data_IF_031543350316
#
_entry.id   IF_031543350316
#
_cell.length_a   1.000
_cell.length_b   1.000
_cell.length_c   1.000
_cell.angle_alpha   90.00
_cell.angle_beta   90.00
_cell.angle_gamma   90.00
#
_symmetry.space_group_name_H-M   'P 1'
#
loop_
_entity.id
_entity.type
_entity.pdbx_description
1 polymer ?
#
# COMPACT_ATOMS: atom_id res chain seq x y z
N UNK A 1 3.72 -14.24 -2.22
CA UNK A 1 3.24 -14.18 -1.06
C UNK A 1 4.27 -14.45 0.72
N UNK A 2 4.62 -15.93 -0.02
CA UNK A 2 4.87 -16.10 1.62
C UNK A 2 6.69 -15.54 1.75
N UNK A 3 7.22 -14.92 0.78
CA UNK A 3 8.56 -13.93 1.04
C UNK A 3 8.19 -12.86 1.68
N UNK A 4 7.04 -12.55 1.60
CA UNK A 4 6.40 -10.69 2.51
C UNK A 4 6.12 -11.30 4.14
N UNK A 5 5.03 -12.60 3.75
CA UNK A 5 5.20 -13.11 5.23
C UNK A 5 6.26 -12.70 6.44
N UNK A 6 7.32 -13.93 6.00
CA UNK A 6 8.53 -14.27 6.28
C UNK A 6 9.20 -12.92 6.70
N UNK A 7 9.06 -11.46 5.51
CA UNK A 7 9.74 -10.76 5.95
C UNK A 7 8.98 -9.89 7.16
N UNK A 8 7.73 -9.84 7.10
CA UNK A 8 6.99 -8.88 8.15
C UNK A 8 7.23 -9.65 9.22
N UNK A 9 7.35 -10.90 9.23
CA UNK A 9 7.20 -12.05 10.61
C UNK A 9 9.05 -11.30 11.50
N UNK A 10 9.64 -11.19 10.77
CA UNK A 10 11.32 -10.72 10.78
C UNK A 10 11.65 -9.18 11.35
N UNK A 11 10.30 -8.51 10.89
CA UNK A 11 10.80 -7.24 10.89
C UNK A 11 9.14 -6.34 11.47
N UNK A 12 8.39 -6.85 11.67
CA UNK A 12 7.45 -6.18 12.46
C UNK A 12 7.06 -5.31 13.43
N UNK A 13 8.50 -5.24 14.45
CA UNK A 13 8.96 -4.21 15.34
C UNK A 13 9.45 -3.11 14.87
N UNK A 14 9.93 -2.83 13.77
CA UNK A 14 10.45 -2.51 13.07
C UNK A 14 9.56 -0.92 12.01
N UNK A 15 8.84 -1.90 12.11
CA UNK A 15 7.44 -1.33 11.16
C UNK A 15 6.72 -0.76 12.12
N UNK A 16 6.35 -1.14 13.21
CA UNK A 16 5.50 -0.49 14.57
C UNK A 16 6.57 0.84 15.06
N UNK A 17 7.91 0.90 15.32
CA UNK A 17 8.51 1.87 15.84
C UNK A 17 8.08 3.27 14.45
N UNK A 18 8.38 3.19 13.17
CA UNK A 18 7.73 4.54 12.24
C UNK A 18 6.43 4.51 12.61
N UNK A 19 5.10 3.45 12.89
CA UNK A 19 4.07 3.43 12.87
C UNK A 19 4.23 4.42 13.87
N UNK A 20 4.64 4.58 15.46
CA UNK A 20 4.61 5.08 15.65
C UNK A 20 4.50 6.45 16.03
N UNK A 21 5.74 7.13 15.17
CA UNK A 21 6.32 8.33 14.94
C UNK A 21 4.95 8.66 13.19
N UNK A 22 4.51 8.29 12.81
CA UNK A 22 4.40 8.44 11.55
C UNK A 22 2.22 8.71 11.22
N UNK A 23 1.79 8.07 12.41
CA UNK A 23 0.65 7.71 12.46
C UNK A 23 -0.14 6.59 11.58
N UNK A 24 0.90 6.30 10.63
CA UNK A 24 0.64 5.04 9.32
C UNK A 24 0.33 3.90 10.14
N UNK A 25 -0.21 2.77 10.05
CA UNK A 25 -0.07 1.56 10.73
C UNK A 25 0.94 0.73 9.77
N UNK A 26 1.17 0.15 10.89
CA UNK A 26 3.17 -0.73 10.65
C UNK A 26 2.30 -1.97 9.24
N UNK A 27 1.55 -2.51 8.93
CA UNK A 27 0.90 -3.42 7.88
C UNK A 27 0.69 -2.42 6.64
N UNK A 28 0.79 -1.54 6.10
CA UNK A 28 0.52 -0.56 5.42
C UNK A 28 2.25 0.02 5.11
N UNK A 29 2.70 0.12 6.31
CA UNK A 29 4.43 0.48 6.40
C UNK A 29 4.83 -0.72 5.55
N UNK A 30 5.10 -1.62 6.01
CA UNK A 30 5.37 -2.95 5.52
C UNK A 30 5.04 -3.39 3.96
N UNK A 31 3.89 -2.98 3.89
CA UNK A 31 3.09 -3.10 2.32
C UNK A 31 3.99 -2.47 1.40
N UNK A 32 3.67 -0.81 1.62
CA UNK A 32 4.45 -0.05 0.71
C UNK A 32 5.85 -0.20 0.88
N UNK A 33 6.57 -0.26 1.86
CA UNK A 33 8.28 -0.95 1.15
C UNK A 33 8.45 -2.28 0.50
N UNK A 34 7.49 -2.85 1.02
CA UNK A 34 8.05 -4.07 -0.60
C UNK A 34 7.18 -3.66 -1.29
N UNK A 35 6.40 -2.99 -1.79
CA UNK A 35 5.88 -2.45 -3.10
C UNK A 35 7.43 -1.48 -3.90
N UNK A 36 8.04 -0.83 -2.96
CA UNK A 36 9.05 0.05 -3.61
C UNK A 36 10.02 -0.60 -3.65
N UNK A 37 10.53 -1.47 -2.82
CA UNK A 37 11.88 -2.15 -2.88
C UNK A 37 11.77 -3.85 -2.22
N UNK A 38 10.77 -4.14 -2.24
CA UNK A 38 11.24 -5.73 -1.66
C UNK A 38 11.14 -6.26 -0.48
N UNK A 39 11.28 -4.83 0.44
CA UNK A 39 11.56 -4.93 1.29
C UNK A 39 13.53 -4.47 2.09
N UNK A 40 13.11 -4.36 1.01
CA UNK A 40 15.27 -4.08 1.00
C UNK A 40 15.54 -2.32 2.04
N UNK A 41 15.51 -2.59 3.28
CA UNK A 41 16.08 -1.71 4.56
C UNK A 41 17.45 -0.69 4.00
N UNK A 42 18.18 -0.68 2.78
CA UNK A 42 19.01 -0.03 2.05
C UNK A 42 18.51 0.86 1.69
N UNK A 43 17.53 0.67 1.07
CA UNK A 43 16.99 1.61 -0.34
C UNK A 43 15.88 2.92 0.74
N UNK A 44 15.81 3.67 0.04
CA UNK A 44 14.75 4.91 0.59
C UNK A 44 13.27 4.48 -0.01
N UNK A 45 12.34 4.45 1.46
CA UNK A 45 10.93 4.02 1.22
C UNK A 45 10.39 5.15 0.22
N UNK A 46 10.62 6.59 -0.32
CA UNK A 46 9.72 6.93 -1.13
C UNK A 46 9.94 6.27 -2.61
N UNK A 47 10.70 5.58 -3.06
CA UNK A 47 11.28 5.62 -4.29
C UNK A 47 11.93 4.30 -4.52
N UNK A 48 12.90 3.59 -3.82
CA UNK A 48 13.58 2.52 -3.69
C UNK A 48 14.98 3.34 -3.58
N UNK A 49 15.51 4.37 -4.33
CA UNK A 49 16.91 4.35 -4.35
C UNK A 49 17.87 3.93 -2.94
N UNK A 50 19.08 3.44 -3.46
CA UNK A 50 19.95 3.11 -2.46
C UNK A 50 20.57 4.39 -1.07
N UNK A 51 20.31 3.87 -0.18
CA UNK A 51 20.30 4.94 1.12
C UNK A 51 22.05 5.09 1.43
N UNK A 52 22.44 6.29 1.69
CA UNK A 52 23.97 6.48 1.78
C UNK A 52 24.48 7.66 0.59
N UNK A 53 23.08 7.47 -0.30
CA UNK A 53 23.55 8.81 -1.62
C UNK A 53 22.03 9.52 -2.22
N UNK A 54 22.51 10.45 -2.94
CA UNK A 54 21.35 11.51 -3.00
C UNK A 54 20.68 10.75 -3.85
N UNK A 55 19.24 10.96 -3.97
CA UNK A 55 18.16 10.53 -4.21
C UNK A 55 18.24 10.82 -6.35
N UNK A 56 17.96 9.50 -6.83
CA UNK A 56 18.18 10.38 -7.77
C UNK A 56 16.47 10.63 -8.84
N UNK A 57 15.47 9.13 -8.27
CA UNK A 57 14.37 8.81 -8.83
C UNK A 57 13.41 10.23 -7.79
N UNK A 58 12.19 10.50 -8.81
CA UNK A 58 11.52 11.81 -7.57
C UNK A 58 10.72 10.70 -6.33
N UNK A 59 10.17 11.27 -5.16
CA UNK A 59 11.22 12.83 -4.90
C UNK A 59 12.54 12.94 -4.77
N UNK A 60 13.71 13.97 -5.54
CA UNK A 60 15.05 13.58 -5.46
C UNK A 60 15.44 14.53 -4.71
N UNK A 61 14.77 16.09 -4.56
CA UNK A 61 15.24 16.88 -3.60
C UNK A 61 15.02 16.78 -1.89
N UNK A 62 15.48 15.54 -1.62
CA UNK A 62 15.35 15.33 -0.22
C UNK A 62 16.70 15.05 0.35
N UNK A 63 16.72 15.06 2.04
CA UNK A 63 18.10 15.25 2.53
C UNK A 63 18.37 13.46 2.03
N UNK A 64 19.93 13.11 2.75
CA UNK A 64 20.37 12.02 2.57
C UNK A 64 20.29 11.06 3.73
N UNK A 65 19.53 9.93 3.24
CA UNK A 65 19.65 9.48 4.58
C UNK A 65 20.07 8.06 4.57
N UNK A 66 20.89 7.62 6.02
CA UNK A 66 21.48 6.60 6.24
C UNK A 66 21.45 5.52 6.74
N UNK A 67 20.06 5.89 7.58
CA UNK A 67 19.01 5.11 8.29
C UNK A 67 17.64 5.30 7.34
N UNK A 68 17.17 3.42 7.39
CA UNK A 68 15.85 3.87 6.42
C UNK A 68 14.60 4.18 7.77
N UNK A 69 14.76 4.14 8.69
CA UNK A 69 13.49 4.47 9.65
C UNK A 69 13.62 6.02 9.56
N UNK A 70 14.67 6.79 9.44
CA UNK A 70 14.61 8.39 9.04
C UNK A 70 14.22 8.79 7.81
N UNK A 71 14.78 7.92 6.53
CA UNK A 71 13.86 8.20 5.63
C UNK A 71 12.26 7.49 5.34
N UNK A 72 12.27 6.70 6.20
CA UNK A 72 10.60 6.07 5.80
C UNK A 72 9.68 6.91 6.63
N UNK A 73 10.31 7.63 8.11
CA UNK A 73 9.48 8.74 8.99
C UNK A 73 9.53 9.59 7.78
N UNK A 74 10.19 10.42 6.96
CA UNK A 74 10.47 11.31 6.13
C UNK A 74 9.28 11.03 4.55
N UNK A 75 9.27 10.08 4.10
CA UNK A 75 8.38 9.68 3.35
C UNK A 75 7.19 9.52 3.65
N UNK A 76 6.63 9.25 4.68
CA UNK A 76 5.44 9.26 5.17
C UNK A 76 4.72 10.74 5.57
N UNK A 77 5.89 11.44 6.30
CA UNK A 77 5.86 12.73 6.93
C UNK A 77 5.54 13.49 5.49
N UNK A 78 5.48 13.22 4.52
CA UNK A 78 5.15 14.44 3.01
C UNK A 78 3.57 14.09 2.55
N UNK A 79 2.97 12.59 3.01
CA UNK A 79 1.73 12.37 2.43
C UNK A 79 1.55 12.88 4.10
N UNK A 80 1.39 12.95 5.65
CA UNK A 80 1.00 12.97 6.78
C UNK A 80 -0.30 13.66 6.47
N UNK A 81 -0.40 14.82 6.00
CA UNK A 81 -2.04 15.51 5.75
C UNK A 81 -3.04 14.28 5.53
N UNK A 82 -2.75 13.56 4.47
CA UNK A 82 -3.69 12.98 4.33
C UNK A 82 -3.63 12.01 5.10
N UNK A 83 -3.11 11.32 5.68
CA UNK A 83 -2.99 10.41 6.96
C UNK A 83 -4.44 10.99 7.65
N UNK A 84 -4.25 12.38 8.13
CA UNK A 84 -5.36 12.84 8.86
C UNK A 84 -6.26 13.38 8.41
N UNK A 85 -6.29 13.54 6.92
CA UNK A 85 -7.92 13.69 6.65
C UNK A 85 -8.31 12.39 6.55
N UNK A 86 -8.25 11.13 6.15
CA UNK A 86 -8.22 9.63 6.30
C UNK A 86 -8.83 9.15 7.59
N UNK A 87 -8.67 10.13 9.04
CA UNK A 87 -8.85 9.79 9.95
C UNK A 87 -7.97 8.65 10.55
N UNK A 88 -6.47 8.15 9.74
CA UNK A 88 -5.42 7.27 9.93
C UNK A 88 -4.82 7.15 11.02
N UNK A 89 -4.48 6.05 11.95
CA UNK A 89 -3.45 6.31 13.37
C UNK A 89 -2.95 4.92 12.71
N UNK A 90 -2.12 4.68 13.89
CA UNK A 90 -1.16 3.94 13.59
C UNK A 90 -1.77 2.12 14.29
N UNK A 91 -2.85 2.49 14.77
CA UNK A 91 -3.92 1.31 15.12
C UNK A 91 -4.68 1.08 14.13
N UNK A 92 -5.05 2.05 12.73
CA UNK A 92 -6.11 1.95 11.68
C UNK A 92 -6.38 0.46 11.34
N UNK A 93 -7.67 0.22 11.48
CA UNK A 93 -7.80 -1.40 10.81
C UNK A 93 -8.79 -1.37 9.28
N UNK A 94 -8.75 0.11 9.01
CA UNK A 94 -10.10 0.48 8.07
C UNK A 94 -9.10 0.39 6.73
N UNK A 95 -9.65 -0.99 5.92
CA UNK A 95 -8.34 -1.30 4.75
C UNK A 95 -8.76 0.19 3.65
N UNK A 96 -10.34 0.34 3.61
CA UNK A 96 -10.45 1.51 2.67
C UNK A 96 -9.50 2.71 2.83
N UNK A 97 -9.13 3.31 4.18
CA UNK A 97 -8.55 4.14 4.22
C UNK A 97 -7.22 3.88 3.91
N UNK A 98 -7.02 2.53 4.15
CA UNK A 98 -5.06 2.28 3.48
C UNK A 98 -5.12 1.58 2.37
N UNK A 99 -6.16 1.82 1.88
CA UNK A 99 -5.72 1.39 0.06
C UNK A 99 -5.61 2.76 -0.36
N UNK A 100 -6.64 3.80 -0.08
CA UNK A 100 -6.84 5.27 -0.54
C UNK A 100 -5.10 6.07 -0.25
N UNK A 101 -4.55 5.80 0.77
CA UNK A 101 -3.26 6.29 0.85
C UNK A 101 -2.36 5.66 0.29
N UNK A 102 -2.33 4.20 -0.12
CA UNK A 102 -1.89 3.50 -0.94
C UNK A 102 -1.69 4.11 -2.19
N UNK A 103 -2.64 4.03 -2.70
CA UNK A 103 -2.86 5.00 -4.00
C UNK A 103 -2.59 6.02 -3.88
N UNK A 104 -2.64 7.10 -3.15
CA UNK A 104 -1.99 8.49 -3.19
C UNK A 104 -0.45 8.30 -2.76
N UNK A 105 -0.19 7.43 -2.34
CA UNK A 105 1.45 7.26 -2.32
C UNK A 105 1.94 6.81 -3.29
N UNK A 106 1.74 6.27 -4.39
CA UNK A 106 2.24 5.47 -5.55
C UNK A 106 1.63 6.50 -6.36
N UNK A 107 0.92 7.15 -6.62
CA UNK A 107 -0.10 8.52 -7.21
C UNK A 107 -1.25 7.96 -8.33
N UNK A 108 -1.90 8.68 -8.44
CA UNK A 108 -3.50 8.92 -8.72
C UNK A 108 -3.50 8.58 -10.15
N UNK A 109 -2.59 8.05 -10.81
CA UNK A 109 -2.62 7.79 -12.35
C UNK A 109 -3.77 6.66 -12.87
N UNK A 110 -4.27 6.08 -11.97
CA UNK A 110 -5.01 4.82 -12.01
C UNK A 110 -6.48 5.08 -11.97
N UNK A 111 -7.08 5.88 -10.63
CA UNK A 111 -8.19 6.89 -10.31
C UNK A 111 -8.63 7.76 -11.45
N UNK A 112 -7.50 8.38 -11.90
CA UNK A 112 -7.67 9.63 -12.91
C UNK A 112 -8.55 8.87 -14.52
N UNK A 113 -8.22 7.64 -14.05
CA UNK A 113 -8.18 7.00 -15.74
C UNK A 113 -9.83 6.04 -15.22
N UNK A 114 -10.32 6.09 -14.11
CA UNK A 114 -11.41 5.57 -13.89
C UNK A 114 -11.40 3.39 -13.62
N UNK A 115 -9.43 3.63 -13.21
CA UNK A 115 -9.14 2.12 -13.40
C UNK A 115 -8.84 1.48 -11.77
N UNK A 116 -8.78 0.60 -11.60
CA UNK A 116 -8.34 0.05 -9.73
C UNK A 116 -6.86 -0.27 -10.14
N UNK A 117 -6.03 0.36 -9.42
CA UNK A 117 -4.59 0.10 -9.02
C UNK A 117 -4.12 -1.06 -9.09
N UNK A 118 -3.47 -1.40 -9.98
CA UNK A 118 -2.61 -2.89 -9.55
C UNK A 118 -1.05 -2.37 -8.79
N UNK A 119 -1.08 -1.35 -8.31
CA UNK A 119 -0.23 -0.86 -7.04
C UNK A 119 -1.41 -1.46 -5.67
N UNK A 120 -2.55 -1.34 -5.66
CA UNK A 120 -2.72 -1.72 -4.81
C UNK A 120 -3.60 -2.73 -4.13
N UNK A 121 -4.34 -2.83 -5.55
CA UNK A 121 -5.66 -3.93 -5.94
C UNK A 121 -4.58 -5.61 -6.62
N UNK A 122 -3.81 -5.63 -7.23
CA UNK A 122 -3.12 -6.60 -7.85
C UNK A 122 -3.21 -8.12 -6.67
N UNK A 123 -3.92 -8.99 -7.43
CA UNK A 123 -3.59 -10.60 -6.32
C UNK A 123 -5.20 -10.59 -5.81
N UNK A 124 -6.03 -9.28 -5.68
CA UNK A 124 -7.27 -9.44 -5.38
C UNK A 124 -8.31 -9.20 -6.95
N UNK A 125 -9.61 -9.41 -6.29
CA UNK A 125 -11.07 -9.65 -7.21
C UNK A 125 -10.59 -8.09 -7.62
N UNK A 126 -10.44 -7.38 -7.28
CA UNK A 126 -10.73 -5.38 -7.49
C UNK A 126 -9.87 -5.60 -8.98
N UNK A 127 -8.63 -6.40 -9.39
CA UNK A 127 -8.15 -6.26 -10.36
C UNK A 127 -7.38 -7.46 -11.48
N UNK A 128 -8.05 -7.22 -12.71
CA UNK A 128 -7.19 -8.03 -13.35
C UNK A 128 -6.08 -7.90 -14.49
N UNK A 129 -6.23 -6.55 -15.11
CA UNK A 129 -5.37 -6.48 -15.96
C UNK A 129 -5.62 -4.40 -16.17
N UNK A 130 -3.96 -4.48 -16.67
CA UNK A 130 -3.86 -3.13 -16.52
C UNK A 130 -2.66 -2.26 -16.33
N UNK A 131 -1.91 -1.86 -16.52
CA UNK A 131 -0.71 -1.51 -16.03
C UNK A 131 0.23 0.11 -16.76
N UNK A 132 0.82 1.11 -16.20
CA UNK A 132 1.58 1.76 -16.39
C UNK A 132 3.19 1.06 -16.48
N UNK A 133 3.52 1.07 -17.81
CA UNK A 133 4.64 -0.01 -18.01
C UNK A 133 5.38 1.12 -18.10
N UNK A 134 5.83 1.96 -18.21
CA UNK A 134 6.58 3.07 -18.11
C UNK A 134 5.79 4.04 -17.74
N UNK A 135 6.75 5.37 -17.73
CA UNK A 135 6.06 6.71 -17.01
C UNK A 135 5.26 7.62 -18.03
N UNK A 136 3.59 7.70 -17.72
CA UNK A 136 3.09 7.79 -19.16
C UNK A 136 2.49 6.85 -19.94
N UNK A 137 2.55 5.62 -19.71
CA UNK A 137 2.64 5.17 -20.94
C UNK A 137 1.52 3.67 -20.59
N UNK A 138 0.07 3.76 -20.42
CA UNK A 138 -0.73 2.75 -19.68
C UNK A 138 -0.69 1.58 -20.78
N UNK A 139 -0.80 0.35 -20.58
CA UNK A 139 -0.90 -0.67 -21.15
C UNK A 139 -2.61 -1.75 -20.44
N UNK A 140 -3.45 -1.69 -21.36
CA UNK A 140 -4.32 -2.31 -21.02
C UNK A 140 -4.70 -4.01 -20.71
N UNK A 141 -3.49 -4.39 -21.28
CA UNK A 141 -3.26 -5.70 -21.24
C UNK A 141 -2.49 -6.29 -20.40
N UNK A 142 -1.56 -5.64 -20.00
CA UNK A 142 -0.51 -5.86 -18.91
C UNK A 142 -1.06 -6.15 -17.62
N UNK A 143 -0.76 -7.43 -17.09
CA UNK A 143 -0.88 -7.49 -15.60
C UNK A 143 0.63 -7.70 -15.01
N UNK A 144 0.14 -6.78 -13.49
CA UNK A 144 1.16 -6.43 -12.64
C UNK A 144 1.43 -8.47 -12.38
N UNK A 145 2.55 -8.66 -12.00
CA UNK A 145 3.23 -9.99 -11.21
C UNK A 145 3.59 -9.61 -10.28
N UNK A 146 3.57 -8.41 -9.50
CA UNK A 146 3.89 -7.64 -7.96
C UNK A 146 2.54 -7.56 -7.29
N UNK A 147 2.95 -8.10 -6.05
CA UNK A 147 1.45 -8.17 -5.17
C UNK A 147 0.97 -7.08 -4.51
N UNK A 148 -0.39 -6.47 -4.75
CA UNK A 148 -0.97 -5.22 -4.33
C UNK A 148 -0.98 -5.14 -2.83
N UNK A 149 -1.04 -4.06 -2.22
CA UNK A 149 -1.01 -3.72 -0.94
C UNK A 149 -2.50 -4.42 0.01
N UNK A 150 -3.25 -4.52 -0.71
CA UNK A 150 -4.50 -4.80 0.19
C UNK A 150 -4.00 -6.07 0.69
N UNK A 151 -3.79 -7.41 -0.82
CA UNK A 151 -3.44 -8.80 -0.74
C UNK A 151 -2.32 -8.79 0.39
N UNK A 152 -0.97 -7.97 0.23
CA UNK A 152 -0.54 -7.85 1.16
C UNK A 152 -1.20 -7.85 2.84
N UNK A 153 -1.59 -6.80 2.99
CA UNK A 153 -2.33 -6.28 4.35
C UNK A 153 -2.82 -7.62 4.68
N UNK A 154 -3.93 -8.01 4.19
CA UNK A 154 -4.92 -9.46 4.17
C UNK A 154 -4.26 -10.37 5.00
N UNK A 155 -2.98 -10.62 3.79
CA UNK A 155 -2.52 -12.23 4.02
C UNK A 155 -1.73 -12.15 6.00
N UNK A 156 -1.06 -11.35 6.34
CA UNK A 156 -0.35 -10.75 7.62
C UNK A 156 -1.65 -11.01 8.64
N UNK A 157 -2.77 -10.94 8.24
CA UNK A 157 -4.09 -10.84 9.47
C UNK A 157 -4.15 -9.08 9.67
N UNK A 158 -4.28 -8.12 9.02
CA UNK A 158 -4.64 -6.77 9.23
C UNK A 158 -6.41 -6.69 9.88
N UNK A 159 -5.76 -6.22 11.22
CA UNK A 159 -7.42 -6.02 11.68
C UNK A 159 -8.19 -7.33 12.32
N UNK A 160 -7.74 -7.71 13.50
CA UNK A 160 -8.94 -8.56 14.01
C UNK A 160 -9.73 -9.96 13.44
N UNK A 161 -9.23 -10.98 14.68
CA UNK A 161 -10.13 -12.08 14.23
C UNK A 161 -11.83 -11.53 13.74
N UNK A 162 -12.19 -12.05 13.32
CA UNK A 162 -13.56 -12.70 13.12
C UNK A 162 -14.64 -12.42 11.81
N UNK A 163 -15.20 -13.59 11.48
CA UNK A 163 -15.82 -13.82 10.50
C UNK A 163 -15.20 -13.18 8.56
N UNK A 164 -15.78 -14.23 7.97
CA UNK A 164 -15.26 -14.87 6.69
C UNK A 164 -16.80 -14.07 6.19
N UNK A 165 -16.78 -12.72 5.38
CA UNK A 165 -17.92 -12.42 4.73
C UNK A 165 -18.51 -13.97 4.27
N UNK A 166 -19.88 -13.85 4.60
CA UNK A 166 -20.86 -14.60 4.19
C UNK A 166 -21.35 -13.95 2.94
N UNK A 167 -21.61 -15.26 2.02
CA UNK A 167 -22.10 -14.44 0.69
C UNK A 167 -23.06 -14.13 0.53
N UNK A 168 -23.25 -12.93 0.33
CA UNK A 168 -25.01 -12.31 0.03
C UNK A 168 -25.81 -12.79 -0.62
N UNK A 169 -26.49 -13.83 0.46
CA UNK A 169 -27.72 -14.05 -0.66
C UNK A 169 -28.25 -12.85 -1.49
N UNK A 170 -28.65 -13.11 -2.50
CA UNK A 170 -29.78 -12.46 -3.32
C UNK A 170 -30.52 -12.64 -2.54
N UNK A 171 -31.23 -11.17 -2.73
CA UNK A 171 -32.68 -10.65 -2.32
C UNK A 171 -33.24 -11.02 -3.10
N UNK A 172 -34.32 -11.59 -3.28
CA UNK A 172 -36.26 -12.08 -4.10
C UNK A 172 -36.50 -10.67 -4.25
N UNK A 173 -36.93 -10.72 -5.85
CA UNK A 173 -37.54 -9.05 -5.38
C UNK A 173 -39.13 -9.19 -4.66
N UNK A 174 -39.59 -8.35 -4.51
CA UNK A 174 -40.81 -8.57 -4.07
C UNK A 174 -42.06 -9.14 -5.31
N UNK A 175 -42.72 -10.16 -4.85
CA UNK A 175 -43.73 -9.98 -6.02
C UNK A 175 -44.92 -9.23 -5.78
N UNK A 176 -45.64 -8.51 -6.97
CA UNK A 176 -46.46 -7.61 -7.21
C UNK A 176 -47.87 -8.18 -7.04
N UNK A 177 -48.57 -8.08 -6.26
CA UNK A 177 -50.02 -8.60 -6.04
C UNK A 177 -51.02 -7.74 -6.81
N UNK A 178 -51.36 -8.31 -7.56
CA UNK A 178 -52.64 -7.04 -8.43
C UNK A 178 -53.39 -6.59 -7.70
#
# INVERSE_FOLDING_TARGET
MAAFKKHWEANKARYAAVAAKTGVPANLIAALHWRESSGNFGTYLHQGDPLGKPAVNWPNNIPVFHKWEDAAIHALGMKGKLAKDLGMASNTTDMAAMATYAEHYNGLGYANKGKPSPYVYSGTDQYDKGKYVRDGVYDPNTKDKQLGVVAMIKSIGGGGGGAAAAPCSKAKPPTATR
#
